data_IF_436345210966
#
_entry.id   IF_436345210966
#
_cell.length_a   1.000
_cell.length_b   1.000
_cell.length_c   1.000
_cell.angle_alpha   90.00
_cell.angle_beta   90.00
_cell.angle_gamma   90.00
#
_symmetry.space_group_name_H-M   'P 1'
#
loop_
_entity.id
_entity.type
_entity.pdbx_description
1 polymer ?
#
# COMPACT_ATOMS: atom_id res chain seq x y z
N UNK A 1 17.99 5.93 3.52
CA UNK A 1 17.70 6.51 2.15
C UNK A 1 16.24 6.54 1.49
N UNK A 2 15.50 5.26 1.14
CA UNK A 2 14.13 4.93 0.85
C UNK A 2 13.22 5.81 1.81
N UNK A 3 13.28 6.38 3.54
CA UNK A 3 12.23 7.59 4.40
C UNK A 3 12.92 9.01 3.05
N UNK A 4 13.80 9.35 3.45
CA UNK A 4 13.94 10.20 2.66
C UNK A 4 13.19 10.59 0.93
N UNK A 5 13.04 9.68 0.36
CA UNK A 5 12.57 9.23 -1.24
C UNK A 5 10.98 8.99 -0.57
N UNK A 6 10.59 8.66 0.21
CA UNK A 6 9.15 8.87 0.58
C UNK A 6 8.66 9.97 0.84
N UNK A 7 9.10 10.74 1.96
CA UNK A 7 9.29 12.07 2.45
C UNK A 7 9.13 12.97 1.37
N UNK A 8 10.20 13.02 0.28
CA UNK A 8 10.33 13.94 -0.72
C UNK A 8 9.02 13.58 -2.02
N UNK A 9 8.72 12.37 -1.97
CA UNK A 9 7.45 11.92 -2.83
C UNK A 9 6.36 12.42 -2.32
N UNK A 10 5.72 12.19 -0.94
CA UNK A 10 4.88 13.21 -0.22
C UNK A 10 4.48 13.80 -0.57
N UNK A 11 5.67 15.28 -0.05
CA UNK A 11 6.07 16.34 0.09
C UNK A 11 5.73 16.92 -1.68
N UNK A 12 5.82 15.84 -2.84
CA UNK A 12 5.37 16.46 -4.11
C UNK A 12 3.85 16.10 -4.29
N UNK A 13 3.34 15.13 -3.86
CA UNK A 13 2.27 15.00 -3.86
C UNK A 13 0.79 15.63 -3.20
N UNK A 14 1.63 16.14 -1.85
CA UNK A 14 0.98 16.93 -0.88
C UNK A 14 0.59 18.47 -2.07
N UNK A 15 1.52 18.85 -2.66
CA UNK A 15 1.32 20.33 -3.37
C UNK A 15 0.46 20.03 -4.31
N UNK A 16 -0.55 18.91 -4.71
CA UNK A 16 -1.10 18.46 -6.06
C UNK A 16 -2.77 19.44 -5.58
N UNK A 17 -3.49 19.81 -6.67
CA UNK A 17 -4.88 20.32 -6.00
C UNK A 17 -6.00 18.72 -5.96
N UNK A 18 -5.44 18.44 -6.39
CA UNK A 18 -6.51 16.81 -6.65
C UNK A 18 -5.86 15.75 -5.31
N UNK A 19 -4.99 16.19 -4.88
CA UNK A 19 -4.47 15.19 -3.21
C UNK A 19 -5.22 14.22 -3.06
N UNK A 20 -6.52 14.91 -2.52
CA UNK A 20 -7.34 14.00 -1.83
C UNK A 20 -7.86 12.90 -2.33
N UNK A 21 -7.84 12.97 -3.47
CA UNK A 21 -8.02 11.64 -4.63
C UNK A 21 -7.06 11.16 -4.78
N UNK A 22 -6.06 11.11 -4.74
CA UNK A 22 -4.93 10.17 -4.78
C UNK A 22 -4.94 9.18 -4.00
N UNK A 23 -4.24 7.68 -4.19
CA UNK A 23 -3.66 6.59 -4.00
C UNK A 23 -2.35 5.98 -3.47
N UNK A 24 -2.49 5.17 -2.94
CA UNK A 24 -0.84 4.48 -2.88
C UNK A 24 -0.18 4.05 -3.86
N UNK A 25 -1.04 3.67 -5.10
CA UNK A 25 -1.00 3.48 -6.55
C UNK A 25 -0.05 4.62 -7.19
N UNK A 26 -0.21 6.08 -6.81
CA UNK A 26 0.17 7.00 -7.17
C UNK A 26 1.35 7.59 -6.66
N UNK A 27 1.66 7.34 -5.07
CA UNK A 27 2.65 7.29 -4.35
C UNK A 27 3.89 6.54 -5.26
N UNK A 28 3.66 5.36 -5.00
CA UNK A 28 4.58 4.31 -6.03
C UNK A 28 5.05 4.68 -6.90
N UNK A 29 4.18 4.98 -8.23
CA UNK A 29 4.33 5.38 -9.31
C UNK A 29 5.50 6.72 -9.28
N UNK A 30 5.01 8.13 -8.32
CA UNK A 30 6.07 8.64 -8.39
C UNK A 30 7.49 8.54 -7.62
N UNK A 31 7.64 7.49 -6.95
CA UNK A 31 8.84 6.98 -6.52
C UNK A 31 9.66 6.58 -8.00
N UNK A 32 8.67 5.68 -8.53
CA UNK A 32 9.40 5.03 -9.85
C UNK A 32 9.33 6.23 -10.72
N UNK A 33 9.01 7.00 -10.79
CA UNK A 33 9.27 8.05 -11.81
C UNK A 33 10.87 9.08 -11.04
N UNK A 34 10.70 9.36 -10.04
CA UNK A 34 12.15 9.56 -9.43
C UNK A 34 12.94 8.99 -9.92
N UNK A 35 13.19 7.71 -10.36
CA UNK A 35 14.36 6.88 -10.88
C UNK A 35 14.30 5.93 -9.36
N UNK A 36 13.57 5.96 -8.32
CA UNK A 36 13.61 5.43 -7.01
C UNK A 36 13.65 3.53 -7.30
N UNK A 37 13.94 2.88 -7.15
CA UNK A 37 14.26 1.36 -7.34
C UNK A 37 13.00 0.67 -6.49
N UNK A 38 11.72 0.06 -7.09
CA UNK A 38 10.72 -1.09 -6.09
C UNK A 38 11.09 -1.95 -6.33
N UNK A 39 11.45 -3.01 -5.12
CA UNK A 39 10.85 -4.35 -5.47
C UNK A 39 9.56 -4.37 -5.02
N UNK A 40 8.88 -5.49 -6.12
CA UNK A 40 7.88 -6.13 -5.62
C UNK A 40 8.35 -7.53 -5.29
N UNK A 41 7.59 -8.16 -4.00
CA UNK A 41 7.84 -9.58 -3.80
C UNK A 41 6.42 -9.98 -3.26
N UNK A 42 6.62 -11.20 -3.96
CA UNK A 42 5.27 -11.86 -4.18
C UNK A 42 5.38 -12.87 -2.94
N UNK A 43 4.22 -12.70 -2.32
CA UNK A 43 3.99 -13.64 -1.00
C UNK A 43 2.44 -14.60 -1.81
N UNK A 44 2.89 -16.03 -1.40
CA UNK A 44 1.97 -16.51 -1.67
C UNK A 44 0.78 -17.10 -0.76
N UNK A 45 0.01 -17.13 -0.54
CA UNK A 45 -1.09 -17.53 0.28
C UNK A 45 -1.06 -16.16 1.64
N UNK A 46 -1.79 -16.43 3.17
CA UNK A 46 -1.74 -15.88 3.99
C UNK A 46 -1.98 -14.11 4.35
N UNK A 47 -2.50 -13.60 3.12
CA UNK A 47 -2.89 -12.33 3.77
C UNK A 47 -4.39 -12.06 3.15
N UNK A 48 -5.35 -11.63 4.18
CA UNK A 48 -6.58 -11.12 4.33
C UNK A 48 -6.96 -9.86 4.38
N UNK A 49 -7.98 -9.39 2.89
CA UNK A 49 -7.52 -8.04 3.26
C UNK A 49 -9.40 -7.96 4.53
N UNK A 50 -9.31 -7.04 4.78
CA UNK A 50 -10.62 -6.08 5.76
C UNK A 50 -10.85 -5.15 6.57
N UNK A 51 -11.93 -4.95 5.77
CA UNK A 51 -12.36 -3.46 4.77
C UNK A 51 -13.83 -3.44 5.63
N UNK A 52 -14.75 -4.21 5.74
CA UNK A 52 -16.07 -4.00 6.19
C UNK A 52 -16.27 -5.26 7.73
N UNK A 53 -17.65 -5.03 8.27
CA UNK A 53 -17.66 -5.80 9.64
C UNK A 53 -17.84 -7.31 9.29
N UNK A 54 -17.92 -7.80 7.57
CA UNK A 54 -18.22 -8.85 7.44
C UNK A 54 -16.68 -9.61 7.23
N UNK A 55 -15.78 -8.99 6.63
CA UNK A 55 -14.60 -9.74 6.67
C UNK A 55 -13.68 -9.58 7.70
N UNK A 56 -14.29 -8.95 8.82
CA UNK A 56 -13.79 -9.05 10.20
C UNK A 56 -14.38 -10.60 10.86
N UNK A 57 -15.66 -10.80 10.58
CA UNK A 57 -16.32 -12.47 10.90
C UNK A 57 -14.98 -13.62 10.12
N UNK A 58 -14.79 -13.28 8.67
CA UNK A 58 -14.22 -13.81 7.93
C UNK A 58 -12.62 -14.33 8.21
N UNK A 59 -12.27 -13.22 8.77
CA UNK A 59 -11.09 -13.05 9.25
C UNK A 59 -10.54 -13.86 10.62
N UNK A 60 -11.72 -13.92 11.59
CA UNK A 60 -11.27 -14.53 12.65
C UNK A 60 -11.37 -16.03 12.21
N UNK A 61 -11.43 -16.38 11.12
CA UNK A 61 -11.53 -17.81 10.52
C UNK A 61 -10.49 -18.55 9.82
N UNK A 62 -9.76 -17.59 9.38
CA UNK A 62 -8.59 -17.40 8.56
C UNK A 62 -7.37 -17.60 9.64
N UNK A 63 -7.16 -17.56 10.81
CA UNK A 63 -5.98 -17.63 11.34
C UNK A 63 -5.62 -18.86 11.99
N UNK A 64 -7.39 -19.96 11.81
CA UNK A 64 -7.68 -21.29 12.40
C UNK A 64 -6.95 -22.24 11.63
N UNK A 65 -6.87 -22.30 10.30
CA UNK A 65 -6.02 -23.23 9.85
C UNK A 65 -7.28 -24.17 9.16
N UNK A 66 -7.53 -24.06 7.82
CA UNK A 66 -8.43 -25.31 7.20
C UNK A 66 -7.59 -26.40 7.78
N UNK A 67 -8.60 -27.29 8.74
CA UNK A 67 -8.00 -28.76 9.26
C UNK A 67 -8.73 -29.71 8.19
#
# INVERSE_FOLDING_TARGET
>A
EGRRWLTAALDRLLGRDDFATLSMRDLINELVAAGHPIRVIYVHGHWMDVNSLRDLEHAGQFTLGQR
#
